data_IF_835566312674
#
_entry.id   IF_835566312674
#
_cell.length_a   1.000
_cell.length_b   1.000
_cell.length_c   1.000
_cell.angle_alpha   90.00
_cell.angle_beta   90.00
_cell.angle_gamma   90.00
#
_symmetry.space_group_name_H-M   'P 1'
#
loop_
_entity.id
_entity.type
_entity.pdbx_description
1 polymer ?
#
# COMPACT_ATOMS: atom_id res chain seq x y z
N UNK A 1 -20.10 2.21 18.45
CA UNK A 1 -21.22 2.80 18.03
C UNK A 1 -19.97 4.36 16.63
N UNK A 2 -19.65 5.03 17.94
CA UNK A 2 -18.78 5.82 16.72
C UNK A 2 -17.73 5.30 15.64
N UNK A 3 -16.75 4.28 15.90
CA UNK A 3 -16.44 3.78 14.65
C UNK A 3 -17.43 2.67 13.57
N UNK A 4 -18.55 2.27 14.18
CA UNK A 4 -19.26 1.71 13.08
C UNK A 4 -20.12 3.17 12.50
N UNK A 5 -20.31 3.83 13.15
CA UNK A 5 -21.00 5.20 12.46
C UNK A 5 -19.70 6.09 10.93
N UNK A 6 -18.45 6.29 12.13
CA UNK A 6 -17.46 5.99 10.94
C UNK A 6 -16.94 5.83 9.63
N UNK A 7 -17.34 4.22 10.25
CA UNK A 7 -17.22 3.25 8.80
C UNK A 7 -18.37 3.24 7.72
N UNK A 8 -19.54 3.27 8.11
CA UNK A 8 -20.47 3.39 7.23
C UNK A 8 -20.33 4.76 6.22
N UNK A 9 -19.50 5.92 7.26
CA UNK A 9 -19.66 7.49 6.53
C UNK A 9 -18.58 7.17 5.78
N UNK A 10 -17.62 6.83 5.91
CA UNK A 10 -16.61 6.27 4.78
C UNK A 10 -16.41 6.07 3.53
N UNK A 11 -17.44 4.42 4.10
CA UNK A 11 -17.79 3.57 2.69
C UNK A 11 -19.08 4.07 1.88
N UNK A 12 -19.65 5.36 2.50
CA UNK A 12 -20.41 5.86 1.20
C UNK A 12 -19.79 6.50 0.35
N UNK A 13 -18.81 6.93 1.50
CA UNK A 13 -18.12 8.43 0.01
C UNK A 13 -16.87 7.47 -0.53
N UNK A 14 -16.05 6.50 0.31
CA UNK A 14 -14.65 6.22 -0.72
C UNK A 14 -14.96 4.28 -1.52
N UNK A 15 -16.38 3.95 -1.02
CA UNK A 15 -16.31 2.28 -0.95
C UNK A 15 -16.08 1.52 -0.04
N UNK A 16 -15.92 0.11 -0.68
CA UNK A 16 -15.80 -0.57 0.15
C UNK A 16 -14.50 -0.76 1.47
N UNK A 17 -13.33 -0.32 0.62
CA UNK A 17 -12.26 -0.35 1.24
C UNK A 17 -11.74 0.10 2.01
N UNK A 18 -11.37 -0.05 3.31
CA UNK A 18 -10.51 0.68 4.08
C UNK A 18 -8.89 0.76 4.33
N UNK A 19 -8.62 1.96 3.60
CA UNK A 19 -7.13 2.37 3.41
C UNK A 19 -6.20 2.01 4.54
N UNK A 20 -4.97 1.61 4.64
CA UNK A 20 -4.21 0.95 5.98
C UNK A 20 -4.44 -0.68 6.51
N UNK A 21 -5.66 -0.86 5.36
CA UNK A 21 -6.39 -2.11 6.51
C UNK A 21 -6.49 -3.26 5.39
N UNK A 22 -5.74 -4.52 5.29
CA UNK A 22 -5.95 -5.71 4.74
C UNK A 22 -4.35 -5.79 4.08
N UNK A 23 -3.97 -7.01 3.82
CA UNK A 23 -2.75 -8.14 3.46
C UNK A 23 -3.08 -8.85 2.43
N UNK A 24 -2.21 -8.54 1.07
CA UNK A 24 -2.34 -10.13 0.01
C UNK A 24 -1.75 -11.19 0.59
N UNK A 25 -0.32 -10.85 1.60
CA UNK A 25 0.70 -12.10 1.52
C UNK A 25 0.44 -12.54 3.09
N UNK A 26 0.83 -11.58 4.34
CA UNK A 26 0.54 -11.64 5.44
C UNK A 26 -0.59 -12.05 5.99
N UNK A 27 -0.77 -12.84 6.77
CA UNK A 27 -2.25 -12.48 7.82
C UNK A 27 -2.18 -11.26 8.89
N UNK A 28 -0.99 -11.40 9.26
CA UNK A 28 -0.88 -10.17 10.08
C UNK A 28 0.39 -9.93 8.98
N UNK A 29 0.39 -8.44 9.12
CA UNK A 29 2.04 -7.92 8.48
C UNK A 29 2.74 -7.80 9.88
N UNK A 30 3.81 -8.50 9.98
CA UNK A 30 4.98 -8.56 11.00
C UNK A 30 5.37 -7.37 11.62
N UNK A 31 5.46 -5.89 10.74
CA UNK A 31 5.68 -4.72 11.14
C UNK A 31 4.98 -3.98 12.06
N UNK A 32 3.56 -3.91 11.76
CA UNK A 32 2.41 -3.26 12.36
C UNK A 32 1.82 -3.51 14.44
N UNK A 33 2.46 -4.85 14.32
CA UNK A 33 2.04 -4.82 16.08
C UNK A 33 3.96 -3.98 16.45
N UNK A 34 4.49 -4.32 15.91
CA UNK A 34 5.92 -3.85 16.49
C UNK A 34 6.24 -2.12 16.72
N UNK A 35 5.44 -1.59 15.99
CA UNK A 35 5.45 -0.09 15.14
C UNK A 35 4.65 0.31 16.68
N UNK A 36 3.20 -0.01 16.39
CA UNK A 36 2.29 0.04 17.57
C UNK A 36 2.74 -0.16 19.11
N UNK A 37 3.80 -0.96 19.45
CA UNK A 37 4.29 -0.83 20.81
C UNK A 37 4.66 -0.03 20.72
N UNK A 38 5.86 0.42 19.66
CA UNK A 38 6.24 1.76 19.75
C UNK A 38 5.66 2.80 20.42
N UNK A 39 4.37 2.92 19.77
CA UNK A 39 3.21 4.21 20.12
C UNK A 39 2.92 3.78 21.29
N UNK A 40 2.35 2.73 21.71
CA UNK A 40 1.64 2.59 23.09
C UNK A 40 2.76 3.08 24.31
N UNK A 41 4.17 2.67 24.12
CA UNK A 41 5.08 2.94 25.01
C UNK A 41 5.49 4.58 24.86
N UNK A 42 5.64 5.11 23.31
CA UNK A 42 5.37 6.70 23.42
C UNK A 42 4.11 7.47 24.11
N UNK A 43 3.12 6.84 24.15
CA UNK A 43 2.40 6.92 24.67
C UNK A 43 2.08 6.90 26.66
N UNK A 44 2.57 5.82 26.93
CA UNK A 44 2.86 5.74 28.57
C UNK A 44 3.79 6.91 29.27
N UNK A 45 4.82 7.25 28.25
CA UNK A 45 6.15 8.11 28.63
C UNK A 45 5.28 9.85 28.02
N UNK A 46 4.02 9.48 28.06
CA UNK A 46 3.38 10.95 27.60
C UNK A 46 3.40 11.75 26.66
N UNK A 47 4.36 11.40 25.69
CA UNK A 47 5.31 11.88 24.61
C UNK A 47 3.97 11.83 23.50
N UNK A 48 2.91 11.15 23.13
CA UNK A 48 1.72 11.18 22.21
C UNK A 48 0.67 10.81 23.07
N UNK A 49 -0.55 11.01 22.34
CA UNK A 49 -1.61 10.78 22.99
C UNK A 49 -2.12 9.04 23.33
N UNK A 50 -1.58 8.49 22.16
CA UNK A 50 -2.18 7.17 21.95
C UNK A 50 -3.61 6.70 21.49
N UNK A 51 -3.84 8.23 21.04
CA UNK A 51 -5.69 8.12 20.75
C UNK A 51 -5.89 7.50 19.14
N UNK A 52 -5.11 7.90 18.78
CA UNK A 52 -5.04 7.34 17.16
C UNK A 52 -4.81 5.75 17.04
N UNK A 53 -3.24 5.59 18.16
CA UNK A 53 -2.81 4.06 17.81
C UNK A 53 -4.60 3.39 18.43
N UNK A 54 -5.76 3.99 19.30
CA UNK A 54 -6.80 3.34 20.06
C UNK A 54 -7.94 3.33 18.66
N UNK A 55 -8.16 4.35 17.90
CA UNK A 55 -9.10 4.78 16.80
C UNK A 55 -8.88 3.20 16.10
N UNK A 56 -7.67 3.39 15.42
CA UNK A 56 -7.18 2.67 14.40
C UNK A 56 -7.36 0.88 14.50
N UNK A 57 -6.86 0.20 16.23
CA UNK A 57 -6.92 -0.66 17.00
C UNK A 57 -8.44 -0.85 17.03
N UNK A 58 -9.60 -0.04 17.57
CA UNK A 58 -11.06 -0.52 17.17
C UNK A 58 -12.01 -0.74 15.66
N UNK A 59 -11.13 0.77 14.79
CA UNK A 59 -11.77 0.40 13.10
C UNK A 59 -10.80 -1.38 12.91
N UNK A 60 -9.88 -1.66 13.18
CA UNK A 60 -9.02 -3.60 12.68
C UNK A 60 -10.17 -4.10 13.30
N UNK A 61 -10.87 -4.23 14.74
CA UNK A 61 -11.39 -5.02 15.18
C UNK A 61 -12.95 -5.13 14.95
N UNK A 62 -13.66 -3.66 14.53
CA UNK A 62 -14.65 -3.24 13.64
C UNK A 62 -14.59 -4.01 12.33
N UNK A 63 -13.71 -3.87 11.45
CA UNK A 63 -13.63 -4.30 10.16
C UNK A 63 -13.30 -6.49 10.15
N UNK A 64 -12.89 -6.61 11.26
CA UNK A 64 -12.80 -8.17 11.49
C UNK A 64 -14.07 -8.98 11.74
N UNK A 65 -15.10 -7.77 12.56
CA UNK A 65 -16.10 -8.52 13.19
C UNK A 65 -17.17 -9.52 11.99
N UNK A 66 -17.28 -10.73 12.25
CA UNK A 66 -18.33 -11.64 11.89
C UNK A 66 -17.87 -11.60 10.38
N UNK A 67 -16.27 -11.92 10.66
CA UNK A 67 -15.99 -12.73 9.28
C UNK A 67 -14.73 -13.42 9.70
N UNK A 68 -14.61 -14.76 9.00
CA UNK A 68 -13.84 -15.92 9.11
C UNK A 68 -12.14 -15.63 8.98
N UNK A 69 -11.87 -14.17 8.40
CA UNK A 69 -10.27 -13.91 7.87
C UNK A 69 -10.48 -12.62 8.39
N UNK A 70 -9.55 -12.31 9.45
CA UNK A 70 -9.59 -10.87 9.63
C UNK A 70 -9.16 -9.96 9.11
N UNK A 71 -9.30 -8.74 8.85
CA UNK A 71 -8.74 -7.30 8.43
C UNK A 71 -8.20 -6.98 8.96
N UNK A 72 -6.45 -7.51 9.13
CA UNK A 72 -4.98 -6.82 10.13
C UNK A 72 -4.75 -5.58 9.45
N UNK A 73 -4.52 -4.37 10.27
CA UNK A 73 -3.60 -3.63 9.87
C UNK A 73 -1.98 -4.02 9.79
N UNK A 74 -2.33 -2.86 8.48
CA UNK A 74 -1.08 -3.13 7.59
C UNK A 74 0.24 -1.71 7.32
N UNK A 75 1.15 -2.03 7.13
CA UNK A 75 2.34 -0.71 7.48
C UNK A 75 1.64 0.96 7.11
N UNK A 76 0.92 0.81 6.36
CA UNK A 76 0.60 2.00 5.81
C UNK A 76 -0.52 2.84 6.83
N UNK A 77 -1.36 1.66 7.56
CA UNK A 77 -2.07 1.83 8.79
C UNK A 77 -1.40 2.21 10.00
N UNK A 78 0.08 1.11 9.91
CA UNK A 78 0.77 1.75 11.52
C UNK A 78 1.31 2.98 11.44
N UNK A 79 1.77 3.22 10.01
CA UNK A 79 2.28 4.91 9.78
C UNK A 79 2.20 5.52 9.83
N UNK A 80 -0.11 5.91 9.30
CA UNK A 80 -0.94 6.79 9.29
C UNK A 80 -1.16 6.90 10.82
N UNK A 81 -0.92 6.02 12.05
CA UNK A 81 -1.25 5.92 13.25
C UNK A 81 0.11 6.75 13.65
N UNK A 82 1.28 6.69 13.37
CA UNK A 82 2.47 7.46 13.72
C UNK A 82 2.45 8.99 13.49
N UNK A 83 2.03 9.12 11.93
CA UNK A 83 2.02 10.16 11.74
C UNK A 83 0.60 11.15 12.18
N UNK A 84 -0.55 10.88 12.63
CA UNK A 84 -1.29 11.22 13.24
C UNK A 84 -1.07 11.61 15.04
N UNK A 85 -0.29 10.60 15.12
CA UNK A 85 -0.12 10.32 17.16
C UNK A 85 1.00 12.05 16.67
N UNK A 86 1.79 12.24 15.67
CA UNK A 86 3.11 13.08 15.83
C UNK A 86 2.34 14.44 15.34
N UNK A 87 1.20 15.00 15.10
CA UNK A 87 0.41 15.53 14.56
C UNK A 87 0.58 16.09 13.16
N UNK A 88 0.66 15.15 12.13
CA UNK A 88 1.09 15.97 10.99
C UNK A 88 -0.03 15.75 10.22
N UNK A 89 -0.67 17.20 9.10
CA UNK A 89 -1.51 17.01 8.09
C UNK A 89 -1.84 15.83 7.39
N UNK A 90 -2.47 15.28 7.71
CA UNK A 90 -2.87 14.15 6.69
C UNK A 90 -2.15 14.05 4.77
N UNK A 91 -1.98 15.37 4.37
CA UNK A 91 -1.79 15.15 2.54
C UNK A 91 -0.49 15.13 3.15
N UNK A 92 0.61 15.05 4.38
CA UNK A 92 1.86 15.36 4.80
C UNK A 92 2.48 13.50 4.35
N UNK A 93 1.21 12.70 4.72
CA UNK A 93 2.19 11.18 4.93
C UNK A 93 2.48 11.27 3.75
N UNK A 94 1.64 10.92 3.01
CA UNK A 94 2.70 10.89 1.99
C UNK A 94 4.05 10.98 1.18
N UNK A 95 4.14 12.44 1.51
CA UNK A 95 5.52 12.61 1.40
C UNK A 95 6.76 12.44 2.10
N UNK A 96 6.19 11.78 3.36
CA UNK A 96 7.16 10.64 4.60
C UNK A 96 7.58 9.44 3.69
N UNK A 97 6.30 9.21 3.75
CA UNK A 97 6.63 7.72 2.67
C UNK A 97 7.56 7.78 1.33
N UNK A 98 7.20 9.17 0.49
CA UNK A 98 8.22 8.63 -0.82
C UNK A 98 9.11 9.17 -0.20
N UNK A 99 9.56 10.26 0.43
CA UNK A 99 11.01 9.65 0.98
C UNK A 99 12.07 8.71 1.85
N UNK A 100 11.04 8.04 2.45
CA UNK A 100 11.73 6.81 2.92
C UNK A 100 11.98 5.49 1.95
N UNK A 101 10.94 5.55 0.53
CA UNK A 101 11.07 5.02 -0.49
C UNK A 101 12.39 5.34 -1.18
N UNK A 102 12.78 6.62 -1.09
CA UNK A 102 14.01 7.15 -2.35
C UNK A 102 15.07 6.73 -2.02
N UNK A 103 15.28 6.41 -0.97
CA UNK A 103 16.60 6.06 -0.54
C UNK A 103 16.76 4.68 -0.58
N UNK A 104 15.57 3.45 -0.82
CA UNK A 104 15.53 2.23 -0.84
C UNK A 104 15.97 1.72 -2.32
N UNK A 105 15.34 3.20 -3.52
CA UNK A 105 15.34 3.36 -4.93
C UNK A 105 16.56 3.36 -5.53
N UNK A 106 17.46 4.10 -4.41
CA UNK A 106 18.44 4.83 -4.79
C UNK A 106 19.93 3.72 -4.30
N UNK A 107 19.89 3.09 -3.42
CA UNK A 107 20.43 2.10 -2.73
C UNK A 107 20.38 0.70 -4.30
N UNK A 108 19.39 0.66 -4.39
CA UNK A 108 18.97 -0.52 -5.43
C UNK A 108 19.17 -0.08 -6.74
N UNK A 109 19.31 1.56 -7.52
CA UNK A 109 19.87 1.84 -8.41
C UNK A 109 21.24 2.01 -8.48
N UNK A 110 21.73 2.11 -7.23
CA UNK A 110 23.27 1.76 -7.09
C UNK A 110 23.67 0.52 -7.31
N UNK A 111 23.47 -0.37 -6.48
CA UNK A 111 23.48 -1.77 -6.86
C UNK A 111 23.40 -2.57 -7.98
N UNK A 112 21.97 -2.13 -8.77
CA UNK A 112 22.14 -2.60 -10.12
C UNK A 112 23.34 -1.72 -11.26
N UNK A 113 23.46 -0.71 -10.83
CA UNK A 113 24.97 -0.53 -11.97
C UNK A 113 26.56 -0.78 -11.55
N UNK A 114 25.91 -1.79 -10.24
CA UNK A 114 27.74 -2.12 -9.75
C UNK A 114 27.29 -4.05 -10.61
N UNK A 115 26.60 -4.33 -10.71
CA UNK A 115 25.70 -5.89 -11.05
C UNK A 115 26.79 -6.21 -12.52
N UNK A 116 27.10 -5.19 -13.39
CA UNK A 116 27.66 -5.33 -14.35
C UNK A 116 27.15 -6.19 -15.71
N UNK A 117 25.92 -6.25 -15.47
CA UNK A 117 24.88 -6.65 -16.12
C UNK A 117 23.94 -5.89 -16.97
N UNK A 118 23.81 -6.49 -18.74
CA UNK A 118 23.04 -5.39 -19.96
C UNK A 118 21.81 -5.25 -18.98
N UNK A 119 21.29 -3.80 -19.56
CA UNK A 119 20.06 -3.01 -19.59
C UNK A 119 19.22 -4.41 -19.65
N UNK A 120 18.36 -4.83 -18.42
CA UNK A 120 16.93 -5.82 -18.67
C UNK A 120 16.35 -5.06 -19.14
N UNK A 121 15.48 -5.77 -20.33
CA UNK A 121 14.18 -5.79 -21.24
C UNK A 121 13.23 -5.44 -19.54
N UNK A 122 12.12 -4.54 -20.40
CA UNK A 122 10.87 -4.76 -19.26
C UNK A 122 10.26 -5.80 -18.81
N UNK A 123 10.38 -7.18 -20.11
CA UNK A 123 9.90 -8.61 -19.38
C UNK A 123 10.85 -9.40 -19.85
N UNK A 124 11.00 -10.69 -19.04
CA UNK A 124 11.54 -11.80 -19.76
C UNK A 124 11.06 -12.42 -20.77
N UNK A 125 11.84 -12.77 -21.65
CA UNK A 125 11.27 -13.47 -22.86
C UNK A 125 10.25 -14.50 -22.66
N UNK A 126 10.28 -15.58 -21.63
CA UNK A 126 9.35 -16.49 -21.39
C UNK A 126 7.86 -16.01 -21.16
N UNK A 127 7.52 -14.51 -20.47
CA UNK A 127 6.39 -14.06 -20.15
C UNK A 127 6.15 -12.97 -20.65
N UNK A 128 6.26 -13.18 -22.23
CA UNK A 128 5.67 -12.20 -23.28
C UNK A 128 4.16 -12.12 -22.93
N UNK A 129 3.45 -10.79 -23.39
CA UNK A 129 2.05 -10.70 -23.49
C UNK A 129 1.49 -11.76 -24.81
N UNK A 130 0.03 -12.80 -24.70
CA UNK A 130 -0.20 -13.26 -25.61
C UNK A 130 -1.22 -11.96 -26.70
N UNK A 131 -0.16 -12.14 -28.00
CA UNK A 131 -1.41 -11.42 -28.64
C UNK A 131 -2.27 -11.89 -29.18
N UNK A 132 -3.83 -11.26 -28.61
CA UNK A 132 -4.99 -11.71 -28.91
C UNK A 132 -5.41 -11.22 -30.24
N UNK A 133 -4.77 -10.17 -31.05
CA UNK A 133 -5.45 -9.27 -32.03
C UNK A 133 -5.61 -10.10 -33.53
N UNK A 134 -5.26 -9.05 -34.17
CA UNK A 134 -5.26 -9.57 -35.88
C UNK A 134 -4.04 -10.32 -36.07
N UNK A 135 -4.64 -11.65 -36.77
CA UNK A 135 -3.01 -12.18 -37.14
C UNK A 135 -2.21 -11.54 -38.11
N UNK A 136 -1.27 -12.13 -38.56
CA UNK A 136 -0.47 -10.81 -39.53
C UNK A 136 -1.02 -11.36 -40.77
N UNK A 137 -0.98 -10.31 -41.57
CA UNK A 137 -1.70 -10.16 -42.90
C UNK A 137 -0.70 -9.03 -43.47
N UNK A 138 -0.88 -9.61 -45.25
CA UNK A 138 -0.25 -8.59 -46.27
C UNK A 138 -0.38 -7.25 -45.76
N UNK A 139 -0.02 -6.52 -46.05
CA UNK A 139 -0.28 -5.17 -46.95
C UNK A 139 -1.74 -5.19 -47.51
N UNK A 140 -2.47 -4.45 -48.10
CA UNK A 140 -3.29 -4.47 -49.21
C UNK A 140 -2.35 -3.91 -50.11
N UNK A 141 -2.08 -4.62 -51.59
CA UNK A 141 -1.63 -4.11 -52.72
C UNK A 141 -2.51 -3.02 -53.39
N UNK A 142 -2.57 -1.72 -53.14
CA UNK A 142 -3.18 -0.86 -54.05
C UNK A 142 -3.48 -1.09 -55.47
N UNK A 143 -4.44 -1.55 -55.63
CA UNK A 143 -5.45 -2.09 -56.94
C UNK A 143 -4.67 -0.92 -57.95
N UNK A 144 -3.63 -1.17 -58.82
CA UNK A 144 -3.52 -0.38 -59.71
C UNK A 144 -4.26 -0.79 -60.90
N UNK A 145 -5.52 -0.08 -60.90
CA UNK A 145 -5.92 0.27 -61.92
C UNK A 145 -4.83 0.76 -63.30
N UNK A 146 -4.65 -0.44 -63.69
CA UNK A 146 -4.25 -0.48 -65.61
C UNK A 146 -5.57 -0.09 -66.35
#
# INVERSE_FOLDING_TARGET
DAVAAGLAHYRDLHGKFVSGFGHRFHPLDPRAPRLLTLVDQAADDGVVSGRYAAIARAVEKALGAGRDKPIPMNIDGATAVIYAELGFPAPLARGLFCLSRSVGILSHAWEQTQQGGRNKGPIPRQFIWTYDGQPQRDVPVDGGAV
#
